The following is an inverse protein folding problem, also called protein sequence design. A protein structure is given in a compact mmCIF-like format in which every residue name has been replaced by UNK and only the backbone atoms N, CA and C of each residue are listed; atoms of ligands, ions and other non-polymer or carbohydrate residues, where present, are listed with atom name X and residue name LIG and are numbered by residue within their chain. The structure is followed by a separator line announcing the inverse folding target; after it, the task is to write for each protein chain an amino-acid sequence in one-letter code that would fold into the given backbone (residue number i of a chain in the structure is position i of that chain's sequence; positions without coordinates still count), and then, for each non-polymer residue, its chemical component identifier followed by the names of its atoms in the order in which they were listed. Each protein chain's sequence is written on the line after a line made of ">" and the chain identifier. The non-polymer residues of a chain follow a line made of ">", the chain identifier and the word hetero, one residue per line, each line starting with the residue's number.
data_IF_030744050473
#
_entry.id   IF_030744050473
#
_cell.length_a   1.000
_cell.length_b   1.000
_cell.length_c   1.000
_cell.angle_alpha   90.00
_cell.angle_beta   90.00
_cell.angle_gamma   90.00
#
_symmetry.space_group_name_H-M   'P 1'
#
loop_
_entity.id
_entity.type
_entity.pdbx_description
1 polymer ?
#
# COMPACT_ATOMS: atom_id res chain seq x y z
N UNK A 1 -32.35 -21.21 15.20
CA UNK A 1 -31.24 -21.23 14.08
C UNK A 1 -32.35 -21.08 12.65
N UNK A 2 -33.40 -22.53 12.50
CA UNK A 2 -34.09 -23.07 11.40
C UNK A 2 -35.04 -21.76 11.39
N UNK A 3 -35.54 -20.65 12.14
CA UNK A 3 -37.17 -19.42 11.71
C UNK A 3 -35.86 -18.53 11.05
N UNK A 4 -35.04 -18.47 11.08
CA UNK A 4 -34.61 -17.38 10.29
C UNK A 4 -34.31 -17.96 8.80
N UNK A 5 -33.44 -18.96 9.03
CA UNK A 5 -33.20 -19.75 8.10
C UNK A 5 -34.22 -20.05 6.93
N UNK A 6 -35.55 -20.20 7.43
CA UNK A 6 -37.04 -20.62 6.80
C UNK A 6 -37.46 -19.38 5.69
N UNK A 7 -37.21 -18.62 6.41
CA UNK A 7 -37.74 -16.96 5.73
C UNK A 7 -36.71 -16.43 4.81
N UNK A 8 -35.55 -16.58 4.86
CA UNK A 8 -34.36 -15.79 4.64
C UNK A 8 -34.40 -16.61 2.77
N UNK A 9 -34.71 -17.99 3.13
CA UNK A 9 -34.72 -18.66 1.57
C UNK A 9 -36.06 -19.26 1.13
N UNK A 10 -37.00 -18.71 1.66
CA UNK A 10 -38.76 -18.57 1.35
C UNK A 10 -39.11 -18.13 -0.20
N UNK A 11 -39.43 -18.98 -1.07
CA UNK A 11 -39.91 -18.54 -2.46
C UNK A 11 -38.26 -18.52 -3.39
N UNK A 12 -37.56 -19.48 -3.31
CA UNK A 12 -36.36 -19.78 -4.18
C UNK A 12 -35.53 -18.53 -4.93
N UNK A 13 -35.94 -18.97 -6.21
CA UNK A 13 -34.78 -17.63 -6.83
C UNK A 13 -35.57 -16.42 -6.61
N UNK A 14 -36.74 -16.49 -5.53
CA UNK A 14 -36.91 -15.01 -5.31
C UNK A 14 -36.97 -14.32 -3.95
N UNK A 15 -36.10 -15.50 -2.99
CA UNK A 15 -36.06 -15.19 -1.71
C UNK A 15 -35.59 -14.26 -1.07
N UNK A 16 -35.24 -13.70 -0.12
CA UNK A 16 -34.68 -12.64 0.08
C UNK A 16 -33.08 -12.39 0.03
N UNK A 17 -32.76 -14.26 0.34
CA UNK A 17 -31.00 -14.25 0.08
C UNK A 17 -30.66 -14.36 -1.40
N UNK A 18 -31.42 -14.49 -2.50
CA UNK A 18 -31.45 -14.50 -3.69
C UNK A 18 -31.21 -13.45 -4.26
N UNK A 19 -32.98 -12.78 -4.26
CA UNK A 19 -32.53 -11.04 -4.39
C UNK A 19 -31.14 -10.35 -3.91
N UNK A 20 -30.92 -10.32 -2.51
CA UNK A 20 -30.17 -9.87 -2.34
C UNK A 20 -28.36 -10.56 -2.59
N UNK A 21 -28.28 -11.57 -2.78
CA UNK A 21 -27.24 -12.26 -3.44
C UNK A 21 -26.86 -11.87 -5.00
N UNK A 22 -28.35 -11.38 -5.91
CA UNK A 22 -28.09 -10.89 -7.23
C UNK A 22 -27.84 -9.14 -7.30
N UNK A 23 -27.92 -8.38 -6.61
CA UNK A 23 -27.82 -7.04 -5.87
C UNK A 23 -29.24 -6.65 -6.64
N UNK A 24 -30.26 -7.24 -6.53
CA UNK A 24 -31.65 -6.69 -6.96
C UNK A 24 -32.05 -5.78 -5.63
N UNK A 25 -31.63 -6.51 -4.50
CA UNK A 25 -32.14 -4.80 -3.07
C UNK A 25 -31.19 -5.37 -2.55
N UNK A 26 -30.94 -3.88 -1.53
CA UNK A 26 -29.65 -3.54 -0.83
C UNK A 26 -29.94 -4.52 0.25
N UNK A 27 -28.65 -4.02 0.65
CA UNK A 27 -28.74 -4.81 2.31
C UNK A 27 -29.79 -4.04 3.55
N UNK A 28 -29.96 -2.59 3.16
CA UNK A 28 -31.26 -2.34 3.90
C UNK A 28 -32.75 -2.85 3.96
N UNK A 29 -32.80 -3.08 2.51
CA UNK A 29 -33.50 -3.86 2.18
C UNK A 29 -34.25 -4.86 2.32
N UNK A 30 -32.87 -5.70 2.56
CA UNK A 30 -33.12 -7.06 2.93
C UNK A 30 -33.68 -7.00 4.46
N UNK A 31 -32.95 -6.23 5.37
CA UNK A 31 -33.25 -6.22 6.63
C UNK A 31 -34.86 -6.48 7.12
N UNK A 32 -35.56 -5.00 6.12
CA UNK A 32 -37.12 -4.75 6.17
C UNK A 32 -37.40 -6.30 5.43
N UNK A 33 -37.17 -6.75 4.72
CA UNK A 33 -38.03 -8.15 3.95
C UNK A 33 -38.00 -9.21 4.73
N UNK A 34 -36.86 -9.16 5.76
CA UNK A 34 -36.66 -10.62 6.78
C UNK A 34 -37.09 -9.91 7.45
N UNK A 35 -37.36 -8.57 8.70
CA UNK A 35 -38.07 -8.60 9.60
C UNK A 35 -39.83 -8.79 9.16
N UNK A 36 -40.43 -8.35 8.00
CA UNK A 36 -41.79 -8.45 7.74
C UNK A 36 -41.68 -10.09 7.34
N UNK A 37 -41.31 -10.52 6.81
CA UNK A 37 -41.11 -12.04 6.40
C UNK A 37 -41.00 -12.88 8.21
N UNK A 38 -40.49 -12.43 9.02
CA UNK A 38 -40.03 -13.17 9.96
C UNK A 38 -41.46 -12.91 10.92
N UNK A 39 -42.29 -11.62 11.07
CA UNK A 39 -43.24 -11.52 11.86
C UNK A 39 -44.62 -12.26 11.29
N UNK A 40 -44.75 -12.33 9.72
CA UNK A 40 -45.58 -12.96 9.43
C UNK A 40 -45.24 -14.94 9.35
N UNK A 41 -44.12 -15.07 9.74
CA UNK A 41 -43.36 -16.91 10.05
C UNK A 41 -44.25 -16.95 11.34
N UNK A 42 -43.99 -15.95 12.65
CA UNK A 42 -44.38 -16.47 13.86
C UNK A 42 -45.78 -15.91 13.73
N UNK A 43 -46.57 -15.39 13.16
CA UNK A 43 -47.82 -15.09 13.19
C UNK A 43 -48.42 -16.80 12.90
N UNK A 44 -48.25 -17.21 11.55
CA UNK A 44 -48.33 -18.91 11.02
C UNK A 44 -48.58 -19.44 12.56
N UNK A 45 -46.87 -19.24 13.22
CA UNK A 45 -46.55 -20.41 14.37
C UNK A 45 -47.60 -19.94 15.94
N UNK A 46 -48.30 -18.93 15.49
CA UNK A 46 -48.79 -18.51 17.15
C UNK A 46 -47.84 -17.96 17.93
N UNK A 47 -46.75 -17.56 17.33
CA UNK A 47 -45.59 -16.97 18.13
C UNK A 47 -45.21 -15.78 18.17
N UNK A 48 -45.63 -14.41 19.40
CA UNK A 48 -44.90 -13.38 19.57
C UNK A 48 -43.13 -13.25 19.15
N UNK A 49 -43.09 -11.91 18.03
CA UNK A 49 -41.49 -11.71 17.88
C UNK A 49 -41.15 -10.62 19.78
N UNK A 50 -39.98 -11.04 20.22
CA UNK A 50 -39.86 -9.64 21.22
C UNK A 50 -39.55 -8.27 20.88
N UNK A 51 -40.06 -7.23 21.42
CA UNK A 51 -39.86 -5.98 21.35
C UNK A 51 -38.32 -5.76 20.90
N UNK A 52 -37.34 -6.35 21.35
CA UNK A 52 -35.98 -6.24 20.97
C UNK A 52 -35.74 -7.36 19.74
N UNK A 53 -36.35 -7.70 18.71
CA UNK A 53 -35.61 -8.54 17.32
C UNK A 53 -35.66 -7.45 16.40
N UNK A 54 -34.19 -7.37 16.13
CA UNK A 54 -33.96 -6.49 14.95
C UNK A 54 -32.97 -7.63 14.03
N UNK A 55 -33.36 -7.73 12.94
CA UNK A 55 -32.54 -8.44 12.02
C UNK A 55 -30.93 -7.61 11.49
N UNK A 56 -31.48 -6.54 11.31
CA UNK A 56 -30.21 -5.71 11.38
C UNK A 56 -28.71 -5.54 12.59
N UNK A 57 -29.68 -5.66 13.66
CA UNK A 57 -28.70 -6.07 15.01
C UNK A 57 -27.71 -7.30 14.85
N UNK A 58 -28.31 -8.31 14.35
CA UNK A 58 -28.28 -9.50 14.49
C UNK A 58 -26.41 -9.56 13.19
N UNK A 59 -26.94 -9.24 12.20
CA UNK A 59 -25.69 -8.46 11.03
C UNK A 59 -24.88 -8.09 11.42
N UNK A 60 -25.48 -6.73 11.96
CA UNK A 60 -24.07 -6.11 12.84
C UNK A 60 -23.18 -6.29 13.44
N UNK A 61 -23.45 -7.32 14.64
CA UNK A 61 -22.42 -8.19 15.25
C UNK A 61 -21.82 -9.09 14.84
N UNK A 62 -22.18 -9.96 13.67
CA UNK A 62 -21.40 -10.97 12.88
C UNK A 62 -20.40 -9.64 11.83
N UNK A 63 -21.09 -8.59 11.56
CA UNK A 63 -20.02 -7.86 11.03
C UNK A 63 -18.19 -6.97 11.91
N UNK A 64 -18.95 -6.98 13.42
CA UNK A 64 -18.04 -6.76 14.03
C UNK A 64 -16.94 -7.74 15.04
N UNK A 65 -17.22 -9.01 14.65
CA UNK A 65 -16.42 -10.32 14.75
C UNK A 65 -15.86 -10.81 13.85
N UNK A 66 -15.93 -9.85 12.39
CA UNK A 66 -15.29 -10.22 11.02
C UNK A 66 -14.12 -9.91 11.02
N UNK A 67 -13.23 -10.99 10.79
CA UNK A 67 -11.53 -10.12 10.37
C UNK A 67 -11.08 -11.27 9.52
N UNK A 68 -10.09 -10.47 8.70
CA UNK A 68 -9.24 -11.07 7.53
C UNK A 68 -8.57 -12.19 8.61
N UNK A 69 -8.81 -13.32 7.33
CA UNK A 69 -7.68 -14.69 7.79
C UNK A 69 -6.26 -14.34 7.25
N UNK A 70 -5.42 -13.56 7.83
CA UNK A 70 -3.99 -13.23 7.97
C UNK A 70 -3.30 -14.53 7.20
N UNK A 71 -3.16 -15.75 7.51
CA UNK A 71 -2.64 -16.70 6.95
C UNK A 71 -2.75 -17.01 5.68
N UNK A 72 -4.22 -17.42 5.70
CA UNK A 72 -4.84 -17.15 4.10
C UNK A 72 -4.53 -16.54 3.37
N UNK A 73 -4.32 -15.00 3.80
CA UNK A 73 -4.56 -13.84 2.64
C UNK A 73 -2.60 -14.16 2.27
N UNK A 74 -2.09 -14.06 3.40
CA UNK A 74 -0.57 -14.63 3.07
C UNK A 74 -0.48 -15.76 2.22
N UNK A 75 -0.68 -17.04 2.11
CA UNK A 75 -0.74 -18.01 1.52
C UNK A 75 -1.37 -17.34 -0.14
N UNK A 76 -2.28 -16.69 -0.39
CA UNK A 76 -2.62 -16.31 -1.38
C UNK A 76 -1.11 -15.02 -2.20
N UNK A 77 -0.77 -14.41 -1.21
CA UNK A 77 -0.13 -13.81 -1.80
C UNK A 77 1.37 -14.38 -2.19
N UNK A 78 1.51 -15.46 -1.89
CA UNK A 78 2.69 -16.55 -2.30
C UNK A 78 2.35 -17.00 -3.32
N UNK A 79 1.23 -17.54 -3.62
CA UNK A 79 0.72 -18.31 -4.38
C UNK A 79 0.85 -17.45 -5.64
N UNK A 80 0.44 -15.87 -5.53
CA UNK A 80 0.43 -15.00 -6.40
C UNK A 80 2.09 -14.67 -7.17
N UNK A 81 2.96 -14.72 -6.17
CA UNK A 81 4.42 -14.26 -6.40
C UNK A 81 5.17 -15.43 -7.37
N UNK A 82 4.39 -16.58 -7.04
CA UNK A 82 4.87 -17.43 -7.63
C UNK A 82 3.79 -18.18 -9.18
N UNK A 83 3.73 -16.88 -9.59
CA UNK A 83 2.60 -17.49 -10.73
C UNK A 83 1.23 -17.91 -10.70
N UNK A 84 0.53 -17.75 -10.03
CA UNK A 84 -0.55 -18.23 -9.52
C UNK A 84 -1.30 -17.35 -10.39
N UNK A 85 -2.72 -17.12 -10.84
CA UNK A 85 -3.99 -15.67 -11.11
C UNK A 85 -4.46 -16.14 -9.85
N UNK A 86 -4.91 -15.12 -8.88
CA UNK A 86 -5.26 -15.75 -7.35
C UNK A 86 -6.84 -14.57 -7.60
N UNK A 87 -8.02 -15.44 -7.00
CA UNK A 87 -9.23 -14.95 -7.50
C UNK A 87 -10.04 -14.74 -5.98
N UNK A 88 -10.56 -13.89 -5.02
CA UNK A 88 -11.68 -14.11 -4.49
C UNK A 88 -13.16 -14.57 -5.38
N UNK A 89 -14.24 -15.58 -4.88
CA UNK A 89 -15.44 -15.30 -5.36
C UNK A 89 -16.13 -15.52 -4.23
N UNK A 90 -17.04 -14.49 -4.36
CA UNK A 90 -17.86 -13.98 -3.10
C UNK A 90 -19.40 -13.89 -3.10
N UNK A 91 -20.17 -14.60 -2.26
CA UNK A 91 -21.26 -13.91 -2.24
C UNK A 91 -21.60 -12.89 -1.29
N UNK A 92 -21.60 -12.21 -1.57
CA UNK A 92 -22.38 -10.77 -1.20
C UNK A 92 -23.52 -9.99 -1.53
N UNK A 93 -23.72 -8.93 -0.74
CA UNK A 93 -24.58 -7.93 -1.38
C UNK A 93 -24.00 -6.43 -1.21
N UNK A 94 -24.82 -5.63 -2.20
CA UNK A 94 -24.98 -4.31 -1.94
C UNK A 94 -25.32 -3.42 -0.61
N UNK A 95 -24.10 -3.28 0.31
CA UNK A 95 -24.32 -2.42 1.59
C UNK A 95 -24.10 -0.73 1.79
N UNK A 96 -25.81 -0.71 1.76
CA UNK A 96 -26.24 0.60 1.71
C UNK A 96 -25.73 0.84 3.67
N UNK A 97 -25.96 0.04 4.68
CA UNK A 97 -25.77 0.39 6.11
C UNK A 97 -24.94 1.65 6.59
N UNK A 98 -25.55 1.81 7.91
CA UNK A 98 -23.91 2.81 8.33
C UNK A 98 -22.37 1.95 8.73
N UNK A 99 -22.52 0.62 8.52
CA UNK A 99 -21.45 -0.40 8.31
C UNK A 99 -20.47 -0.39 7.38
N UNK A 100 -21.00 0.45 6.00
CA UNK A 100 -20.45 0.09 4.49
C UNK A 100 -19.31 0.54 4.39
N UNK A 101 -18.50 1.36 4.91
CA UNK A 101 -17.05 1.50 5.40
C UNK A 101 -16.43 0.71 5.44
N UNK A 102 -16.57 -0.18 6.44
CA UNK A 102 -15.74 -1.22 6.43
C UNK A 102 -16.10 -2.77 5.51
N UNK A 103 -17.36 -2.82 5.15
CA UNK A 103 -17.36 -3.80 3.87
C UNK A 103 -16.39 -3.09 2.88
N UNK A 104 -16.47 -1.44 2.38
CA UNK A 104 -15.29 -1.10 1.25
C UNK A 104 -13.93 -1.23 1.31
N UNK A 105 -13.80 -0.91 2.95
CA UNK A 105 -12.32 -1.50 3.24
C UNK A 105 -11.86 -2.61 2.77
N UNK A 106 -12.37 -3.66 3.56
CA UNK A 106 -12.56 -5.20 3.34
C UNK A 106 -12.25 -5.22 1.56
N UNK A 107 -13.16 -4.90 0.95
CA UNK A 107 -13.35 -5.10 -0.20
C UNK A 107 -12.12 -4.45 -1.13
N UNK A 108 -11.42 -3.27 -1.03
CA UNK A 108 -10.55 -2.98 -1.47
C UNK A 108 -8.82 -3.24 -0.62
N UNK A 109 -9.18 -3.71 0.70
CA UNK A 109 -7.91 -4.77 0.56
C UNK A 109 -7.95 -6.04 -0.16
N UNK A 110 -9.14 -6.90 -0.30
CA UNK A 110 -8.95 -8.16 -1.18
C UNK A 110 -8.66 -7.73 -2.61
N UNK A 111 -9.29 -6.71 -3.18
CA UNK A 111 -8.64 -6.15 -4.28
C UNK A 111 -6.86 -6.03 -4.50
N UNK A 112 -6.05 -5.77 -3.79
CA UNK A 112 -5.24 -4.71 -3.52
C UNK A 112 -4.18 -6.17 -3.37
N UNK A 113 -4.65 -7.57 -3.12
CA UNK A 113 -4.58 -8.52 -2.95
C UNK A 113 -4.26 -9.91 -3.96
N UNK A 114 -5.53 -9.49 -4.68
CA UNK A 114 -5.89 -10.36 -5.72
C UNK A 114 -6.05 -10.19 -7.32
N UNK A 115 -5.62 -11.05 -7.99
CA UNK A 115 -5.96 -10.34 -9.35
C UNK A 115 -7.21 -9.83 -9.88
N UNK A 116 -8.02 -10.97 -9.27
CA UNK A 116 -9.44 -10.84 -9.34
C UNK A 116 -10.44 -10.78 -8.26
N UNK A 117 -11.63 -9.78 -7.79
CA UNK A 117 -12.94 -9.88 -7.09
C UNK A 117 -13.94 -10.21 -7.90
N UNK A 118 -14.59 -11.13 -7.35
CA UNK A 118 -15.74 -10.96 -8.40
C UNK A 118 -17.16 -11.57 -7.29
N UNK A 119 -17.68 -10.49 -7.09
CA UNK A 119 -18.85 -10.36 -6.66
C UNK A 119 -20.25 -10.53 -6.38
N UNK A 120 -21.37 -11.62 -5.86
CA UNK A 120 -22.18 -11.85 -6.53
C UNK A 120 -23.27 -10.59 -6.84
N UNK A 121 -23.30 -9.81 -6.54
CA UNK A 121 -24.22 -8.96 -6.19
C UNK A 121 -23.89 -7.90 -7.32
N UNK A 122 -22.88 -7.59 -7.60
CA UNK A 122 -22.08 -6.69 -9.30
C UNK A 122 -22.49 -7.98 -10.35
N UNK A 123 -22.27 -9.38 -10.30
CA UNK A 123 -22.52 -10.51 -11.47
C UNK A 123 -24.02 -10.32 -12.01
N UNK A 124 -24.33 -10.58 -10.75
CA UNK A 124 -25.98 -10.99 -10.62
C UNK A 124 -26.41 -12.59 -10.40
N UNK A 125 -25.07 -13.68 -10.42
CA UNK A 125 -25.08 -14.77 -10.08
C UNK A 125 -24.35 -14.76 -8.69
N UNK A 126 -25.21 -16.01 -8.05
CA UNK A 126 -24.09 -16.77 -7.07
C UNK A 126 -23.73 -17.74 -6.60
N UNK A 127 -22.68 -18.40 -6.15
CA UNK A 127 -22.35 -19.43 -5.63
C UNK A 127 -23.52 -20.57 -4.47
N UNK A 128 -24.10 -21.59 -5.27
CA UNK A 128 -23.42 -22.50 -6.41
C UNK A 128 -23.96 -22.30 -7.79
N UNK A 129 -24.39 -21.13 -8.42
CA UNK A 129 -24.45 -21.76 -10.21
C UNK A 129 -23.49 -21.55 -10.66
N UNK A 130 -23.28 -22.43 -11.37
CA UNK A 130 -22.32 -22.56 -12.52
C UNK A 130 -21.94 -21.52 -13.01
N UNK A 131 -22.34 -20.69 -13.09
CA UNK A 131 -22.35 -19.17 -14.23
C UNK A 131 -20.98 -18.81 -13.45
N UNK A 132 -21.43 -18.53 -12.19
CA UNK A 132 -19.84 -17.87 -11.39
C UNK A 132 -18.95 -18.08 -11.63
N UNK A 133 -18.49 -19.40 -11.54
CA UNK A 133 -17.44 -20.02 -11.56
C UNK A 133 -16.85 -20.21 -12.44
N UNK A 134 -17.51 -20.23 -14.14
CA UNK A 134 -17.34 -19.77 -15.40
C UNK A 134 -16.49 -18.19 -15.65
N UNK A 135 -17.71 -17.38 -15.06
CA UNK A 135 -16.84 -16.00 -14.84
C UNK A 135 -15.60 -15.98 -14.33
N UNK A 136 -15.89 -16.42 -13.46
CA UNK A 136 -13.92 -16.42 -12.68
C UNK A 136 -13.21 -17.09 -13.20
N UNK A 137 -13.42 -18.60 -14.02
CA UNK A 137 -11.98 -19.09 -14.94
C UNK A 137 -11.81 -18.29 -16.60
N UNK A 138 -13.32 -17.80 -17.08
CA UNK A 138 -12.78 -17.41 -18.17
C UNK A 138 -12.18 -15.62 -17.53
N UNK A 139 -12.48 -14.55 -17.16
CA UNK A 139 -11.46 -13.89 -16.23
C UNK A 139 -10.40 -13.68 -16.36
N UNK A 140 -10.03 -14.83 -15.54
CA UNK A 140 -8.36 -15.61 -15.00
C UNK A 140 -8.23 -15.94 -16.43
N UNK A 141 -9.08 -16.95 -18.06
CA UNK A 141 -8.00 -16.90 -18.62
C UNK A 141 -7.34 -18.65 -18.11
N UNK A 142 -7.93 -19.31 -17.14
CA UNK A 142 -7.85 -20.16 -16.75
C UNK A 142 -8.54 -21.75 -16.80
N UNK A 143 -8.13 -22.58 -16.99
CA UNK A 143 -8.75 -24.13 -17.28
C UNK A 143 -8.76 -24.67 -15.99
N UNK A 144 -10.82 -25.46 -15.66
CA UNK A 144 -11.11 -25.83 -14.39
C UNK A 144 -10.04 -26.76 -14.32
N UNK A 145 -9.42 -27.32 -14.71
CA UNK A 145 -8.53 -28.44 -14.18
C UNK A 145 -7.10 -27.62 -13.73
N UNK A 146 -6.70 -26.57 -13.74
CA UNK A 146 -5.66 -26.18 -13.48
C UNK A 146 -5.65 -24.84 -11.96
N UNK A 147 -7.38 -25.48 -11.47
CA UNK A 147 -7.48 -24.50 -10.72
C UNK A 147 -8.26 -25.00 -9.26
N UNK A 148 -7.65 -24.38 -8.42
CA UNK A 148 -7.75 -24.65 -6.68
C UNK A 148 -8.86 -23.68 -6.22
N UNK A 149 -9.72 -24.35 -5.88
CA UNK A 149 -11.09 -23.75 -5.26
C UNK A 149 -11.60 -24.15 -3.60
N UNK A 150 -11.16 -22.94 -2.73
CA UNK A 150 -10.93 -22.81 -1.50
C UNK A 150 -12.79 -22.98 -0.92
N UNK A 151 -13.30 -23.05 -0.48
CA UNK A 151 -14.85 -22.41 0.19
C UNK A 151 -15.13 -23.05 1.49
N UNK A 152 -15.83 -22.69 2.48
CA UNK A 152 -15.97 -22.95 3.50
C UNK A 152 -17.79 -23.77 3.97
N UNK A 153 -18.14 -23.19 2.76
CA UNK A 153 -19.80 -23.96 2.47
C UNK A 153 -19.27 -25.17 1.14
N UNK A 154 -19.74 -26.85 1.84
CA UNK A 154 -19.40 -27.49 0.74
C UNK A 154 -20.20 -27.67 -0.33
N UNK A 155 -21.92 -26.78 -0.31
CA UNK A 155 -22.57 -27.19 -1.58
C UNK A 155 -22.17 -26.48 -2.57
N UNK A 156 -21.26 -25.11 -2.21
CA UNK A 156 -20.28 -23.89 -3.11
C UNK A 156 -19.19 -24.76 -3.66
N UNK A 157 -18.52 -26.20 -3.03
CA UNK A 157 -17.54 -26.73 -3.62
C UNK A 157 -18.21 -27.82 -4.54
N UNK A 158 -19.23 -28.30 -4.89
CA UNK A 158 -20.05 -28.81 -5.89
C UNK A 158 -19.94 -29.15 -7.16
N UNK A 159 -20.16 -27.57 -7.36
CA UNK A 159 -19.71 -27.27 -9.32
C UNK A 159 -18.91 -26.90 -9.33
N UNK A 160 -17.15 -26.66 -8.91
CA UNK A 160 -16.19 -26.57 -8.88
C UNK A 160 -16.00 -27.95 -8.98
N UNK A 161 -15.91 -28.88 -8.21
CA UNK A 161 -15.61 -30.30 -8.17
C UNK A 161 -16.53 -31.04 -9.98
N UNK A 162 -17.54 -30.80 -9.82
CA UNK A 162 -17.75 -31.25 -11.56
C UNK A 162 -17.32 -30.40 -12.44
N UNK A 163 -17.03 -29.35 -12.57
CA UNK A 163 -16.12 -29.12 -13.29
C UNK A 163 -14.91 -29.04 -13.87
N UNK A 164 -14.14 -29.41 -12.18
CA UNK A 164 -13.10 -30.20 -12.51
C UNK A 164 -11.60 -29.56 -11.88
N UNK A 165 -12.49 -28.74 -11.07
CA UNK A 165 -11.20 -27.83 -10.09
C UNK A 165 -11.32 -28.84 -8.78
N UNK A 166 -9.88 -28.67 -8.30
CA UNK A 166 -9.37 -29.39 -7.36
C UNK A 166 -10.21 -28.55 -6.02
N UNK A 167 -10.34 -28.92 -5.20
CA UNK A 167 -11.48 -28.29 -4.11
C UNK A 167 -11.22 -29.21 -2.96
N UNK A 168 -11.04 -27.46 -1.96
CA UNK A 168 -10.74 -27.81 -0.70
C UNK A 168 -11.55 -27.07 0.41
N UNK A 169 -12.14 -28.41 1.41
CA UNK A 169 -13.15 -27.88 2.62
C UNK A 169 -12.29 -26.58 3.91
N UNK A 170 -12.98 -25.57 4.04
CA UNK A 170 -12.26 -24.24 4.87
C UNK A 170 -12.83 -24.65 6.20
N UNK A 171 -11.84 -25.41 6.89
CA UNK A 171 -12.23 -25.62 8.48
C UNK A 171 -11.44 -24.90 8.78
N UNK A 172 -10.47 -25.35 9.08
CA UNK A 172 -9.00 -25.32 10.03
C UNK A 172 -8.23 -24.68 8.87
N UNK A 173 -7.43 -23.64 9.35
CA UNK A 173 -6.57 -22.91 8.81
C UNK A 173 -5.29 -24.08 8.35
N UNK A 174 -4.98 -24.46 9.29
CA UNK A 174 -3.85 -25.12 8.86
C UNK A 174 -3.70 -26.14 7.99
N UNK A 175 -4.63 -27.27 7.87
CA UNK A 175 -4.96 -27.86 7.36
C UNK A 175 -4.81 -27.70 6.08
N UNK A 176 -5.93 -26.47 5.37
CA UNK A 176 -6.19 -25.93 4.07
C UNK A 176 -4.72 -25.03 3.92
N UNK A 177 -3.98 -24.86 4.69
CA UNK A 177 -2.69 -24.49 4.24
C UNK A 177 -1.55 -25.49 3.66
N UNK A 178 -1.64 -26.94 4.23
CA UNK A 178 -1.39 -28.26 4.06
C UNK A 178 -1.63 -28.28 2.43
N UNK A 179 -2.63 -28.72 2.52
CA UNK A 179 -3.43 -29.45 0.99
C UNK A 179 -3.30 -28.21 -0.06
N UNK A 180 -3.20 -27.12 0.61
CA UNK A 180 -2.75 -26.12 -0.85
C UNK A 180 -1.21 -26.05 -1.32
N UNK A 181 -0.62 -26.01 -0.27
CA UNK A 181 1.07 -26.98 -0.64
C UNK A 181 1.14 -27.73 -1.43
N UNK A 182 0.18 -29.06 -0.98
CA UNK A 182 0.61 -30.11 -1.16
C UNK A 182 -0.07 -30.45 -3.10
N UNK A 183 -1.02 -29.46 -3.16
CA UNK A 183 -1.61 -29.34 -4.91
C UNK A 183 -1.06 -27.97 -5.54
N UNK A 184 -0.23 -27.12 -5.03
CA UNK A 184 0.18 -26.03 -5.95
C UNK A 184 1.86 -26.51 -5.92
N UNK A 185 2.47 -27.18 -5.15
CA UNK A 185 3.98 -27.35 -4.96
C UNK A 185 4.60 -26.22 -4.48
N UNK A 186 3.29 -25.10 -3.87
CA UNK A 186 4.41 -23.75 -3.22
C UNK A 186 4.19 -24.03 -1.33
N UNK A 187 5.23 -23.71 -1.19
CA UNK A 187 5.30 -23.63 0.00
C UNK A 187 5.16 -22.57 0.71
N UNK A 188 3.49 -22.60 1.31
CA UNK A 188 2.19 -21.75 1.67
C UNK A 188 3.00 -20.96 3.42
N UNK A 189 3.99 -22.01 3.33
CA UNK A 189 4.95 -21.49 5.09
C UNK A 189 6.38 -21.43 4.58
N UNK A 190 6.83 -19.93 4.77
CA UNK A 190 8.17 -19.25 5.16
C UNK A 190 8.06 -18.80 6.24
N UNK A 191 9.58 -19.16 6.82
CA UNK A 191 9.92 -18.68 7.88
C UNK A 191 10.29 -16.84 8.22
N UNK A 192 10.34 -16.66 7.06
CA UNK A 192 10.40 -15.11 6.59
C UNK A 192 9.80 -14.59 6.51
N UNK A 193 9.18 -13.40 7.26
CA UNK A 193 8.37 -12.24 7.21
C UNK A 193 8.37 -11.38 5.55
N UNK A 194 7.07 -11.87 4.50
CA UNK A 194 7.40 -11.63 2.89
C UNK A 194 7.40 -10.03 3.56
N UNK A 195 8.43 -9.25 2.76
CA UNK A 195 8.16 -7.85 2.27
C UNK A 195 6.89 -7.42 2.32
N UNK A 196 6.63 -5.92 3.09
CA UNK A 196 5.48 -5.63 2.48
C UNK A 196 4.97 -5.17 0.81
N UNK A 197 3.34 -5.34 0.56
CA UNK A 197 3.05 -4.80 -0.96
C UNK A 197 4.34 -3.94 -1.39
N UNK A 198 4.66 -3.83 -2.49
CA UNK A 198 5.16 -2.49 -3.03
C UNK A 198 3.93 -2.06 -4.02
N UNK A 199 3.47 -0.82 -3.57
CA UNK A 199 2.86 -0.03 -5.12
C UNK A 199 3.73 -0.33 -6.31
N UNK A 200 2.59 -0.41 -7.17
CA UNK A 200 3.13 0.26 -8.42
C UNK A 200 2.40 1.15 -8.85
N UNK A 201 3.87 2.49 -9.78
CA UNK A 201 3.58 3.26 -10.12
C UNK A 201 2.41 3.26 -11.14
N UNK A 202 1.41 2.41 -11.72
CA UNK A 202 1.05 2.71 -12.68
C UNK A 202 -0.77 2.58 -11.73
N UNK A 203 -0.49 1.60 -10.55
CA UNK A 203 -2.35 1.62 -9.31
C UNK A 203 -1.95 2.34 -8.30
N UNK A 204 -1.35 3.91 -8.40
CA UNK A 204 -1.55 4.77 -7.67
C UNK A 204 -1.84 6.30 -8.39
N UNK A 205 -3.12 6.77 -7.57
CA UNK A 205 -3.07 8.02 -8.06
C UNK A 205 -2.36 9.33 -8.00
N UNK A 206 -1.99 9.54 -9.33
CA UNK A 206 -1.05 10.83 -9.29
C UNK A 206 -1.82 12.12 -9.19
N UNK A 207 -1.68 13.14 -8.21
CA UNK A 207 -1.87 14.14 -8.08
C UNK A 207 -0.96 15.38 -8.12
N UNK A 208 -1.48 16.69 -8.59
CA UNK A 208 -1.14 17.91 -8.81
C UNK A 208 -1.18 18.85 -8.17
N UNK A 209 -0.05 19.39 -7.40
CA UNK A 209 -0.51 21.08 -6.74
C UNK A 209 0.14 21.70 -7.28
N UNK A 210 -0.62 23.32 -7.74
CA UNK A 210 0.62 24.68 -8.05
C UNK A 210 0.54 25.08 -6.48
N UNK A 211 1.60 25.33 -6.20
CA UNK A 211 2.29 25.84 -5.01
C UNK A 211 2.21 27.39 -4.91
N UNK A 212 2.41 27.78 -5.99
CA UNK A 212 2.91 29.62 -6.47
C UNK A 212 2.62 29.60 -8.60
N UNK A 213 2.78 30.33 -9.08
CA UNK A 213 3.39 30.06 -10.18
C UNK A 213 4.36 29.99 -10.76
N UNK A 214 4.49 29.16 -11.71
CA UNK A 214 5.49 28.40 -12.34
C UNK A 214 5.91 27.73 -11.14
N UNK A 215 5.63 26.81 -10.14
CA UNK A 215 5.97 25.45 -8.93
C UNK A 215 4.80 24.88 -8.70
N UNK A 216 5.15 23.47 -9.24
CA UNK A 216 4.25 22.65 -8.83
C UNK A 216 4.54 21.40 -8.35
N UNK A 217 3.89 20.68 -7.22
CA UNK A 217 4.40 19.48 -6.75
C UNK A 217 3.51 18.42 -7.13
N UNK A 218 4.29 16.90 -7.36
CA UNK A 218 3.63 16.29 -7.92
C UNK A 218 3.60 14.95 -6.31
N UNK A 219 2.71 14.67 -6.35
CA UNK A 219 2.90 13.44 -5.33
C UNK A 219 1.51 12.41 -5.45
N UNK A 220 2.00 11.22 -5.48
CA UNK A 220 0.60 9.57 -5.32
C UNK A 220 0.22 9.92 -3.95
N UNK A 221 -1.10 9.37 -4.33
CA UNK A 221 -2.31 9.16 -3.13
C UNK A 221 -3.05 7.78 -2.92
N UNK A 222 -2.88 7.31 -1.71
CA UNK A 222 -3.68 6.14 -1.38
C UNK A 222 -4.45 5.91 -0.55
N UNK A 223 -5.74 5.41 -0.36
CA UNK A 223 -6.09 4.82 1.53
C UNK A 223 -6.86 6.03 1.17
N UNK A 224 -7.76 5.99 2.70
CA UNK A 224 -8.74 6.87 2.84
C UNK A 224 -8.66 7.20 4.77
N UNK A 225 -8.78 8.52 4.97
CA UNK A 225 -9.21 8.38 6.54
C UNK A 225 -8.17 9.41 7.08
N UNK A 226 -7.45 9.59 8.25
CA UNK A 226 -6.20 11.00 8.42
C UNK A 226 -5.34 10.46 7.77
N UNK A 227 -4.92 11.91 7.47
CA UNK A 227 -4.10 12.26 6.28
C UNK A 227 -2.35 11.89 7.06
N UNK A 228 -1.79 10.96 5.96
CA UNK A 228 -0.12 10.79 6.92
C UNK A 228 0.64 11.62 5.02
N UNK A 229 1.72 11.90 5.38
CA UNK A 229 2.12 13.25 4.10
C UNK A 229 3.64 12.55 4.49
N UNK A 230 4.71 11.47 3.68
CA UNK A 230 5.53 11.21 3.42
C UNK A 230 6.30 12.36 2.38
N UNK A 231 7.40 12.29 3.09
CA UNK A 231 8.54 12.76 2.52
C UNK A 231 10.04 12.42 2.57
N UNK A 232 10.50 12.25 1.53
CA UNK A 232 11.53 11.62 1.07
C UNK A 232 12.75 12.13 1.18
N UNK A 233 14.06 11.71 0.90
CA UNK A 233 15.62 12.61 1.14
C UNK A 233 16.42 12.62 0.00
N UNK A 234 17.51 12.59 -0.45
CA UNK A 234 18.21 12.68 -1.20
C UNK A 234 19.06 11.64 -1.43
N UNK A 235 19.28 11.20 -2.52
CA UNK A 235 18.72 11.43 -4.14
C UNK A 235 17.46 10.91 -4.11
N UNK A 236 16.49 10.60 -3.91
CA UNK A 236 14.93 9.98 -3.99
C UNK A 236 13.98 10.09 -4.51
N UNK A 237 12.90 9.27 -4.39
CA UNK A 237 11.74 9.93 -5.11
C UNK A 237 10.50 9.25 -3.60
N UNK A 238 9.57 9.60 -4.16
CA UNK A 238 8.07 9.32 -3.75
C UNK A 238 8.38 7.49 -3.60
N UNK A 239 8.65 7.17 -4.60
CA UNK A 239 8.50 5.34 -4.80
C UNK A 239 9.84 5.33 -3.66
N UNK A 240 10.23 5.81 -3.28
CA UNK A 240 11.10 5.06 -1.58
C UNK A 240 10.24 4.49 -0.65
N UNK A 241 8.63 5.08 -0.94
CA UNK A 241 7.75 4.82 0.47
C UNK A 241 6.78 3.43 -0.32
N UNK A 242 7.38 2.92 -1.70
CA UNK A 242 6.08 1.89 -2.20
C UNK A 242 5.90 0.90 -1.30
N UNK A 243 6.52 0.61 -0.23
CA UNK A 243 6.35 -0.60 0.75
C UNK A 243 5.38 0.30 1.75
N UNK A 244 5.50 1.20 2.18
CA UNK A 244 4.44 2.18 3.50
C UNK A 244 3.32 2.51 2.52
N UNK A 245 3.48 2.71 1.85
CA UNK A 245 1.84 3.47 1.13
C UNK A 245 1.14 2.64 0.94
N UNK A 246 0.98 1.33 0.60
CA UNK A 246 -0.14 0.27 0.66
C UNK A 246 -0.44 -0.15 1.68
N UNK A 247 0.79 -0.23 2.76
CA UNK A 247 0.59 -0.60 4.22
C UNK A 247 -0.49 0.30 5.03
N UNK A 248 0.13 1.49 4.85
CA UNK A 248 -0.24 2.84 5.75
C UNK A 248 -1.94 3.23 5.06
N UNK A 249 -2.04 2.52 4.10
CA UNK A 249 -3.51 2.90 3.91
C UNK A 249 -4.41 1.49 4.02
N UNK A 250 -3.88 0.75 3.99
CA UNK A 250 -4.44 -0.46 4.82
C UNK A 250 -4.73 -0.74 6.23
N UNK A 251 -4.44 0.11 6.69
CA UNK A 251 -4.40 0.08 8.51
C UNK A 251 -5.23 1.86 8.54
N UNK A 252 -5.81 2.05 7.51
CA UNK A 252 -7.01 3.52 7.31
C UNK A 252 -6.46 4.55 7.35
N UNK A 253 -5.84 4.62 6.89
CA UNK A 253 -4.86 6.32 6.79
C UNK A 253 -4.90 7.01 4.90
N UNK A 254 -4.89 7.79 4.69
CA UNK A 254 -4.85 8.93 3.53
C UNK A 254 -3.55 8.79 3.54
N UNK A 255 -2.94 7.69 2.69
CA UNK A 255 -1.31 8.82 2.00
C UNK A 255 -1.20 9.54 1.12
N UNK A 256 -0.35 10.01 1.66
CA UNK A 256 0.39 10.98 0.40
C UNK A 256 1.96 11.21 0.52
N UNK A 257 1.73 10.52 -0.78
CA UNK A 257 3.64 10.41 -0.99
C UNK A 257 3.96 11.68 -1.75
N UNK A 258 5.20 12.38 -1.67
CA UNK A 258 5.34 13.40 -1.79
C UNK A 258 6.03 13.23 -2.74
N UNK A 259 6.41 13.83 -4.11
CA UNK A 259 7.63 14.09 -4.95
C UNK A 259 8.19 15.48 -4.23
N UNK A 260 9.43 15.28 -3.55
CA UNK A 260 9.98 16.67 -2.96
C UNK A 260 9.95 18.03 -4.40
N UNK A 261 10.55 18.85 -3.71
CA UNK A 261 11.05 20.05 -4.81
C UNK A 261 12.21 19.49 -5.38
N UNK A 262 12.62 19.75 -6.62
CA UNK A 262 13.74 19.54 -6.90
C UNK A 262 13.66 18.10 -8.17
N UNK A 263 12.29 17.37 -7.38
CA UNK A 263 12.41 15.99 -8.07
C UNK A 263 11.65 15.51 -8.97
N UNK A 264 11.85 14.19 -9.91
CA UNK A 264 10.69 13.65 -10.60
C UNK A 264 9.53 14.58 -11.47
N UNK A 265 8.75 14.86 -11.03
CA UNK A 265 7.54 15.44 -11.86
C UNK A 265 6.84 16.50 -10.79
N UNK A 266 7.80 16.60 -9.68
CA UNK A 266 7.75 17.78 -8.80
C UNK A 266 8.59 19.17 -9.87
N UNK A 267 8.33 20.62 -10.07
CA UNK A 267 9.17 21.45 -10.78
C UNK A 267 10.91 21.72 -10.00
N UNK A 268 11.61 22.05 -10.34
CA UNK A 268 13.25 21.93 -9.93
C UNK A 268 13.61 23.44 -10.42
N UNK A 269 13.32 24.17 -9.73
CA UNK A 269 13.56 25.79 -9.83
C UNK A 269 15.65 25.90 -9.79
N UNK A 270 16.07 26.97 -10.76
CA UNK A 270 17.30 26.91 -10.76
C UNK A 270 18.05 27.38 -9.60
N UNK A 271 17.33 28.29 -8.71
CA UNK A 271 17.91 28.90 -7.72
C UNK A 271 18.02 28.52 -6.55
N UNK A 272 19.11 28.01 -5.69
CA UNK A 272 19.70 27.63 -4.45
C UNK A 272 18.73 28.09 -3.41
N UNK A 273 18.36 29.09 -3.68
CA UNK A 273 17.72 29.93 -2.57
C UNK A 273 16.41 29.45 -2.51
N UNK A 274 15.65 28.75 -3.48
CA UNK A 274 14.42 27.88 -3.33
C UNK A 274 14.45 26.93 -2.75
N UNK A 275 15.35 26.09 -2.46
CA UNK A 275 15.88 25.01 -1.02
C UNK A 275 15.79 25.06 -0.17
N UNK A 276 16.57 26.20 0.45
CA UNK A 276 16.16 26.68 2.00
C UNK A 276 14.96 25.78 2.61
N UNK A 277 15.64 24.88 3.59
CA UNK A 277 14.31 25.03 4.71
C UNK A 277 13.50 25.28 4.76
N UNK A 278 13.45 26.98 4.94
CA UNK A 278 12.32 28.16 5.26
C UNK A 278 11.36 27.83 3.85
N UNK A 279 11.99 27.79 3.01
CA UNK A 279 11.24 27.58 1.57
C UNK A 279 10.82 26.33 1.69
N UNK A 280 11.05 25.29 1.37
CA UNK A 280 10.37 23.99 1.31
C UNK A 280 9.57 23.85 2.39
N UNK A 281 9.58 24.30 3.48
CA UNK A 281 8.20 24.33 5.02
C UNK A 281 7.41 25.27 4.39
N UNK A 282 7.40 26.65 3.65
CA UNK A 282 6.90 27.17 3.45
C UNK A 282 5.59 27.08 2.01
N UNK A 283 6.21 26.02 1.09
CA UNK A 283 5.27 25.16 0.00
C UNK A 283 4.14 24.41 0.73
N UNK A 284 4.09 24.07 2.00
CA UNK A 284 3.31 22.60 2.63
C UNK A 284 2.59 23.60 3.33
N UNK A 285 2.73 24.89 3.87
CA UNK A 285 1.53 26.07 3.88
C UNK A 285 0.84 26.54 2.89
N UNK A 286 1.14 26.37 1.17
CA UNK A 286 0.08 26.41 0.34
C UNK A 286 -1.12 26.25 0.62
N UNK A 287 -2.07 27.21 0.79
CA UNK A 287 -3.80 26.87 0.55
C UNK A 287 -4.17 25.80 -0.34
N UNK A 288 -3.37 25.69 -1.49
CA UNK A 288 -3.57 24.94 -2.69
C UNK A 288 -3.60 23.52 -1.97
N UNK A 289 -2.30 23.50 -1.56
CA UNK A 289 -2.12 21.99 -0.97
C UNK A 289 -2.59 21.41 0.16
N UNK A 290 -3.26 22.44 1.03
CA UNK A 290 -3.76 22.32 2.16
C UNK A 290 -5.63 22.35 1.51
N UNK A 291 -6.03 22.59 0.82
CA UNK A 291 -7.27 22.50 0.86
C UNK A 291 -8.25 21.28 1.02
N UNK A 292 -8.63 21.41 2.34
CA UNK A 292 -9.39 20.69 2.78
C UNK A 292 -8.29 19.37 3.78
N UNK A 293 -7.15 19.98 4.06
CA UNK A 293 -6.77 18.90 5.12
C UNK A 293 -6.07 19.94 6.07
N UNK A 294 -6.72 20.12 7.28
CA UNK A 294 -6.41 21.20 8.02
C UNK A 294 -5.15 20.96 8.90
N UNK A 295 -4.81 19.36 9.09
CA UNK A 295 -3.64 18.80 9.85
C UNK A 295 -3.43 17.72 8.79
N UNK A 296 -1.84 17.10 9.15
CA UNK A 296 -1.48 16.14 8.08
C UNK A 296 -0.79 15.39 10.02
N UNK A 297 -0.45 13.77 9.64
CA UNK A 297 0.90 13.15 10.42
C UNK A 297 1.95 13.38 9.53
N UNK A 298 3.65 14.07 9.94
CA UNK A 298 4.58 14.09 8.64
C UNK A 298 5.66 12.69 8.63
N UNK A 299 5.63 12.50 7.89
CA UNK A 299 7.09 11.46 8.15
C UNK A 299 8.00 11.70 7.05
N UNK A 300 9.35 11.50 7.55
CA UNK A 300 10.12 12.11 6.89
C UNK A 300 11.19 11.32 7.12
N UNK A 301 12.11 11.20 5.66
CA UNK A 301 13.28 10.06 6.00
C UNK A 301 14.41 11.03 5.34
N UNK A 302 16.00 11.21 5.90
CA UNK A 302 16.68 11.93 5.49
C UNK A 302 16.88 13.56 5.58
N UNK A 303 17.12 14.25 4.28
CA UNK A 303 16.56 15.68 4.56
C UNK A 303 14.64 16.17 4.29
N UNK A 304 14.27 15.11 4.04
CA UNK A 304 12.90 14.90 4.24
C UNK A 304 12.01 14.72 5.30
N UNK A 305 13.24 14.42 6.88
CA UNK A 305 13.24 14.00 8.19
C UNK A 305 13.73 15.25 8.63
N UNK A 306 14.61 16.48 8.00
CA UNK A 306 14.70 17.65 8.63
C UNK A 306 13.21 18.53 7.99
N UNK A 307 12.99 18.43 7.32
CA UNK A 307 11.66 19.04 6.77
C UNK A 307 10.35 19.18 7.76
N UNK A 308 10.38 17.61 8.39
CA UNK A 308 8.98 17.02 9.33
C UNK A 308 9.38 17.91 10.31
N UNK A 309 10.77 17.71 11.19
CA UNK A 309 11.23 18.60 12.24
C UNK A 309 10.74 19.93 12.07
N UNK A 310 11.43 20.56 11.30
CA UNK A 310 11.20 22.25 10.92
C UNK A 310 9.71 22.08 10.67
N UNK A 311 8.36 21.55 9.82
CA UNK A 311 7.33 21.83 9.85
C UNK A 311 6.75 21.81 11.69
N UNK A 312 7.27 20.27 12.28
CA UNK A 312 6.51 20.43 13.69
C UNK A 312 6.96 21.86 14.53
N UNK A 313 8.29 22.28 14.73
CA UNK A 313 8.63 23.40 15.22
C UNK A 313 8.05 24.64 14.78
N UNK A 314 7.94 24.99 13.39
CA UNK A 314 7.47 26.15 13.04
C UNK A 314 5.75 26.56 12.35
N UNK A 315 5.23 25.21 12.39
CA UNK A 315 3.70 25.72 11.91
C UNK A 315 3.02 23.75 12.53
N UNK A 316 3.13 23.90 14.27
CA UNK A 316 2.21 22.94 14.91
C UNK A 316 1.02 22.75 14.87
N UNK A 317 0.40 24.08 14.21
CA UNK A 317 -1.16 23.98 13.91
C UNK A 317 -1.43 22.89 13.03
N UNK A 318 -0.50 22.61 12.09
CA UNK A 318 -0.47 22.17 11.01
C UNK A 318 -0.26 20.10 11.12
N UNK A 319 0.52 20.57 12.18
CA UNK A 319 1.29 19.18 11.95
C UNK A 319 0.23 18.13 12.81
N UNK A 320 -0.44 16.84 12.71
CA UNK A 320 -1.02 15.99 13.71
C UNK A 320 -0.19 15.48 14.75
N UNK A 321 1.00 14.69 14.36
CA UNK A 321 1.77 14.43 14.90
C UNK A 321 3.24 13.90 13.54
N UNK A 322 4.62 14.24 14.04
CA UNK A 322 5.62 14.07 13.30
C UNK A 322 6.20 12.71 13.46
N UNK A 323 7.15 12.19 12.60
CA UNK A 323 8.34 11.03 12.54
C UNK A 323 9.19 11.21 11.53
N UNK A 324 10.49 10.83 12.14
CA UNK A 324 11.54 10.87 11.15
C UNK A 324 12.24 9.44 11.77
N UNK A 325 13.06 9.36 10.05
CA UNK A 325 13.49 7.60 9.77
C UNK A 325 15.03 8.69 9.59
N UNK A 326 16.16 8.09 10.12
CA UNK A 326 17.02 8.39 10.26
C UNK A 326 17.77 9.96 10.98
N UNK A 327 17.01 10.72 10.16
CA UNK A 327 17.14 12.10 10.84
C UNK A 327 16.90 12.36 12.12
N UNK A 328 17.88 12.49 12.82
CA UNK A 328 17.77 13.43 14.44
C UNK A 328 17.30 14.60 14.47
N UNK A 329 16.08 14.97 15.09
CA UNK A 329 16.23 16.99 15.71
C UNK A 329 17.71 17.14 16.16
N UNK A 330 18.33 18.34 16.25
CA UNK A 330 19.39 18.55 16.30
C UNK A 330 18.68 20.69 16.59
N UNK A 331 19.00 20.86 17.58
CA UNK A 331 18.05 22.72 17.76
C UNK A 331 19.86 23.20 17.06
N UNK A 332 19.56 24.85 16.88
CA UNK A 332 20.60 25.23 15.76
C UNK A 332 21.31 25.89 17.42
N UNK A 333 22.49 25.91 17.38
CA UNK A 333 23.46 26.43 18.79
C UNK A 333 23.40 28.22 18.16
N UNK A 334 23.43 29.08 18.44
CA UNK A 334 23.71 30.64 17.71
C UNK A 334 24.99 30.90 18.33
N UNK A 335 25.37 29.90 19.28
CA UNK A 335 26.97 30.07 19.65
C UNK A 335 28.02 29.48 18.57
N UNK A 336 27.77 28.61 17.87
CA UNK A 336 28.70 27.98 16.98
C UNK A 336 28.32 28.05 15.51
N UNK A 337 29.57 28.27 14.82
CA UNK A 337 29.72 27.94 13.83
C UNK A 337 29.53 26.45 13.37
N UNK A 338 28.29 26.92 12.11
CA UNK A 338 28.04 25.26 12.18
C UNK A 338 28.54 24.45 10.65
N UNK A 339 29.56 25.55 10.06
CA UNK A 339 30.10 24.85 8.82
C UNK A 339 31.47 24.52 9.19
N UNK A 340 32.08 25.21 10.69
CA UNK A 340 32.96 24.51 11.53
C UNK A 340 33.03 23.20 12.18
N UNK A 341 31.74 23.03 12.60
CA UNK A 341 30.89 22.70 13.49
C UNK A 341 31.06 21.04 12.62
N UNK A 342 30.39 21.51 10.91
CA UNK A 342 30.21 20.25 10.13
C UNK A 342 31.42 19.37 9.83
N UNK A 343 32.78 20.23 9.62
CA UNK A 343 33.86 20.00 9.09
C UNK A 343 34.68 19.23 10.32
N UNK A 344 34.35 18.92 11.71
CA UNK A 344 35.06 18.16 12.93
C UNK A 344 34.33 16.58 12.37
N UNK A 345 33.08 16.41 11.25
CA UNK A 345 32.88 15.38 11.38
C UNK A 345 32.83 14.57 10.01
N UNK A 346 33.66 13.93 9.91
CA UNK A 346 34.49 13.29 8.74
C UNK A 346 32.96 13.00 7.55
N UNK A 347 31.98 11.91 8.46
CA UNK A 347 30.84 11.89 8.38
C UNK A 347 30.06 12.60 6.88
N UNK A 348 30.15 13.60 7.57
CA UNK A 348 29.56 14.84 6.29
C UNK A 348 30.16 15.69 5.19
N UNK A 349 31.55 14.83 5.21
CA UNK A 349 32.53 15.45 3.99
C UNK A 349 31.70 15.51 2.65
N UNK A 350 30.84 14.39 1.89
CA UNK A 350 29.77 14.51 0.81
C UNK A 350 29.47 15.42 1.22
N UNK A 351 28.98 16.45 2.30
CA UNK A 351 28.00 17.73 1.85
C UNK A 351 28.53 18.92 1.32
N UNK A 352 29.95 19.02 1.57
CA UNK A 352 31.17 20.49 1.37
C UNK A 352 30.91 19.72 -0.44
N UNK A 353 31.49 18.36 -0.82
CA UNK A 353 31.84 17.94 -2.13
C UNK A 353 29.90 18.64 -2.86
N UNK A 354 29.02 18.94 -2.38
CA UNK A 354 27.73 19.40 -2.77
C UNK A 354 27.80 20.85 -3.47
N UNK A 355 28.48 21.52 -2.53
CA UNK A 355 28.52 22.81 -2.27
C UNK A 355 28.99 23.63 -3.76
N UNK A 356 29.68 23.10 -4.28
CA UNK A 356 30.16 24.05 -5.77
C UNK A 356 29.06 23.31 -6.94
N UNK A 357 28.22 24.46 -7.39
CA UNK A 357 27.09 23.87 -8.27
C UNK A 357 27.73 23.64 -9.35
N UNK A 358 27.08 22.33 -10.40
CA UNK A 358 27.94 21.76 -11.25
C UNK A 358 28.45 20.63 -11.14
N UNK A 359 29.63 20.67 -9.95
CA UNK A 359 30.27 19.53 -9.75
C UNK A 359 30.14 18.37 -9.35
N UNK A 360 29.24 18.54 -8.15
CA UNK A 360 28.70 16.97 -7.98
C UNK A 360 27.27 16.57 -9.34
N UNK A 361 26.63 17.75 -9.45
CA UNK A 361 25.64 17.14 -10.74
C UNK A 361 26.35 16.93 -12.20
N UNK A 362 27.95 16.74 -12.53
CA UNK A 362 28.80 16.45 -13.40
C UNK A 362 29.26 14.75 -12.97
N UNK A 363 29.16 14.87 -12.02
CA UNK A 363 29.51 13.28 -11.72
C UNK A 363 28.01 12.80 -11.07
N UNK A 364 27.04 12.80 -10.75
CA UNK A 364 25.57 11.99 -10.72
C UNK A 364 25.05 11.84 -11.94
N UNK A 365 25.12 12.73 -12.79
CA UNK A 365 24.24 13.04 -13.83
C UNK A 365 25.17 12.31 -15.03
N UNK A 366 26.22 12.15 -15.22
CA UNK A 366 27.00 11.14 -16.50
C UNK A 366 26.37 10.11 -16.46
N UNK A 367 26.57 9.12 -15.44
CA UNK A 367 25.67 7.70 -15.50
C UNK A 367 24.68 7.95 -14.34
N UNK A 368 23.26 8.20 -14.60
CA UNK A 368 22.08 8.43 -13.31
C UNK A 368 21.95 6.93 -13.08
N UNK A 369 22.50 5.58 -13.88
CA UNK A 369 22.02 4.18 -13.16
C UNK A 369 23.09 3.95 -12.47
N UNK A 370 24.21 4.19 -12.80
CA UNK A 370 25.32 3.98 -12.01
C UNK A 370 25.24 4.79 -10.73
N UNK A 371 24.72 5.70 -10.60
CA UNK A 371 24.55 6.95 -9.35
C UNK A 371 23.73 6.18 -8.76
N UNK A 372 22.56 5.58 -9.21
CA UNK A 372 21.19 5.23 -8.33
C UNK A 372 21.39 3.70 -8.00
N UNK A 373 22.33 2.92 -8.55
CA UNK A 373 22.85 1.80 -7.72
C UNK A 373 23.75 1.76 -7.26
N UNK A 374 24.77 2.68 -7.09
CA UNK A 374 25.58 3.04 -6.12
C UNK A 374 25.10 3.47 -4.81
N UNK A 375 24.20 4.38 -4.89
CA UNK A 375 23.56 5.46 -3.52
C UNK A 375 22.26 4.58 -3.01
N UNK A 376 21.60 3.86 -3.69
CA UNK A 376 20.48 3.45 -3.02
C UNK A 376 20.90 1.96 -3.13
N UNK A 377 21.24 1.12 -1.86
CA UNK A 377 21.81 -0.41 -1.88
C UNK A 377 21.59 -0.88 -0.47
N UNK A 378 21.34 -1.63 -0.07
CA UNK A 378 21.16 -2.79 0.73
C UNK A 378 22.85 -2.20 1.83
N UNK A 379 22.43 -2.75 2.79
CA UNK A 379 23.78 -2.89 3.50
C UNK A 379 24.14 -4.27 4.29
N UNK A 380 22.81 -5.21 3.29
CA UNK A 380 23.21 -6.40 4.31
C UNK A 380 24.23 -7.38 3.56
N UNK A 381 25.33 -8.16 4.16
CA UNK A 381 26.60 -8.73 4.29
C UNK A 381 26.72 -9.28 2.67
N UNK A 382 25.61 -10.03 2.05
CA UNK A 382 25.60 -10.76 1.53
C UNK A 382 25.01 -9.97 -0.35
N UNK A 383 25.05 -8.46 0.03
CA UNK A 383 24.53 -7.70 -0.93
C UNK A 383 26.01 -7.21 -1.96
N UNK A 384 26.03 -7.53 -2.70
CA UNK A 384 27.44 -6.97 -4.22
C UNK A 384 27.42 -5.49 -3.61
N UNK A 385 28.82 -5.12 -3.64
CA UNK A 385 29.49 -3.65 -3.14
C UNK A 385 29.19 -3.33 -1.67
N UNK A 386 28.75 -4.17 -0.49
CA UNK A 386 28.26 -4.15 0.80
C UNK A 386 29.70 -3.37 1.53
N UNK A 387 30.64 -4.70 1.00
CA UNK A 387 32.17 -3.77 1.87
C UNK A 387 32.75 -2.47 1.21
N UNK A 388 32.54 -1.90 0.27
CA UNK A 388 32.95 -0.78 -0.35
C UNK A 388 31.41 0.51 0.14
N UNK A 389 30.36 -0.07 0.18
CA UNK A 389 29.53 0.91 1.02
C UNK A 389 29.60 1.30 2.09
N UNK A 390 30.34 0.14 3.10
CA UNK A 390 29.84 0.45 4.39
C UNK A 390 31.63 1.13 5.05
N UNK A 391 32.22 0.89 3.89
CA UNK A 391 33.95 1.91 3.86
C UNK A 391 33.34 3.54 3.48
N UNK A 392 32.51 3.29 2.86
CA UNK A 392 32.31 4.94 2.19
C UNK A 392 31.18 5.52 3.42
N UNK A 393 30.52 5.01 4.41
CA UNK A 393 29.85 5.56 5.44
C UNK A 393 30.67 5.33 6.46
N UNK A 394 31.89 5.52 6.54
CA UNK A 394 33.25 5.25 7.82
C UNK A 394 33.28 4.40 8.84
N UNK A 395 32.82 3.47 8.25
CA UNK A 395 32.93 2.18 9.37
C UNK A 395 34.19 1.53 9.56
N UNK A 396 35.09 1.97 8.34
CA UNK A 396 36.70 1.80 7.99
C UNK A 396 37.41 3.18 8.69
N UNK A 397 38.05 3.32 8.25
CA UNK A 397 38.74 4.28 8.86
C UNK A 397 39.00 5.90 7.67
N UNK A 398 38.89 6.51 8.21
CA UNK A 398 39.07 8.35 6.87
C UNK A 398 37.19 7.49 5.56
N UNK A 399 36.66 8.94 5.73
CA UNK A 399 35.60 9.36 4.80
C UNK A 399 36.66 9.55 3.50
N UNK A 400 37.02 8.94 2.44
CA UNK A 400 37.35 8.92 0.83
C UNK A 400 37.23 10.31 -0.01
N UNK A 401 35.74 10.48 0.31
CA UNK A 401 34.83 11.06 -0.69
C UNK A 401 35.48 12.75 -1.26
N UNK A 402 36.11 13.62 -0.77
CA UNK A 402 37.26 14.85 -0.68
C UNK A 402 38.64 14.22 -0.91
N UNK A 403 39.24 13.55 -0.96
CA UNK A 403 40.41 13.00 -1.39
C UNK A 403 40.10 12.16 -2.28
N UNK A 404 39.21 11.32 -2.73
CA UNK A 404 39.09 10.15 -4.10
C UNK A 404 38.67 11.25 -5.17
N UNK A 405 38.69 12.64 -5.41
CA UNK A 405 38.34 13.04 -6.48
C UNK A 405 36.37 12.86 -6.78
N UNK A 406 35.51 12.42 -5.89
CA UNK A 406 34.03 12.35 -6.49
C UNK A 406 33.71 11.18 -5.43
N UNK A 407 32.17 11.30 -5.33
CA UNK A 407 31.24 10.56 -4.48
C UNK A 407 31.20 9.18 -5.03
N UNK A 408 31.33 8.99 -6.30
CA UNK A 408 31.30 7.36 -6.79
C UNK A 408 32.61 7.16 -7.39
N UNK A 409 33.29 7.52 -6.83
CA UNK A 409 35.13 6.79 -6.83
C UNK A 409 35.05 5.99 -5.80
N UNK A 410 35.60 4.64 -6.40
CA UNK A 410 36.30 3.39 -5.69
C UNK A 410 35.15 2.29 -6.17
N UNK A 411 34.14 2.66 -6.50
CA UNK A 411 32.43 1.90 -7.30
C UNK A 411 32.86 1.64 -8.59
N UNK A 412 32.76 -0.08 -9.22
CA UNK A 412 32.74 -0.01 -10.22
C UNK A 412 31.82 0.43 -11.77
N UNK A 413 32.44 0.88 -12.62
CA UNK A 413 31.74 1.17 -13.51
C UNK A 413 30.53 0.77 -14.07
N UNK A 414 30.08 -0.15 -13.78
CA UNK A 414 28.33 -1.02 -13.56
C UNK A 414 28.55 -1.83 -12.64
N UNK A 415 27.90 -1.19 -11.73
CA UNK A 415 27.47 -1.94 -10.26
C UNK A 415 25.76 -2.64 -10.80
N UNK A 416 26.21 -3.97 -10.30
CA UNK A 416 24.65 -4.51 -10.37
C UNK A 416 23.67 -4.04 -9.25
N UNK A 417 22.37 -4.11 -9.85
CA UNK A 417 21.28 -3.99 -9.05
C UNK A 417 21.46 -4.35 -7.87
N UNK A 418 20.83 -3.21 -6.62
CA UNK A 418 20.40 -3.94 -5.48
C UNK A 418 19.02 -4.51 -5.10
N UNK A 419 19.09 -5.43 -3.90
CA UNK A 419 18.00 -6.13 -3.58
C UNK A 419 16.96 -4.92 -3.46
N UNK A 420 16.98 -3.99 -2.94
CA UNK A 420 16.33 -2.93 -2.48
C UNK A 420 15.71 -2.00 -3.68
N UNK A 421 16.39 -1.86 -5.22
CA UNK A 421 16.26 -0.97 -5.91
C UNK A 421 16.69 -1.50 -7.22
N UNK A 422 16.13 -2.77 -7.94
CA UNK A 422 16.32 -3.39 -9.15
C UNK A 422 15.30 -3.01 -10.22
N UNK A 423 15.28 -3.70 -11.51
CA UNK A 423 14.06 -4.46 -12.38
C UNK A 423 13.58 -2.65 -12.89
N UNK A 424 12.00 -2.69 -13.05
CA UNK A 424 10.91 -1.93 -13.42
C UNK A 424 11.21 -0.79 -12.09
N UNK A 425 11.72 -0.93 -10.70
CA UNK A 425 11.74 0.62 -10.14
C UNK A 425 12.61 1.19 -10.68
N UNK A 426 13.89 0.55 -10.36
CA UNK A 426 15.28 1.06 -10.87
C UNK A 426 14.77 2.23 -12.23
N UNK A 427 14.32 1.11 -13.28
CA UNK A 427 13.95 2.30 -14.91
C UNK A 427 13.35 3.89 -14.16
N UNK A 428 11.88 3.35 -13.60
CA UNK A 428 11.17 4.64 -13.32
C UNK A 428 12.37 5.49 -12.50
N UNK A 429 12.83 5.07 -11.16
CA UNK A 429 13.93 6.16 -10.74
C UNK A 429 15.31 6.94 -11.78
N UNK A 430 15.47 6.26 -12.73
CA UNK A 430 16.47 6.42 -13.67
C UNK A 430 15.70 8.00 -15.11
N UNK A 431 14.52 7.12 -15.07
CA UNK A 431 13.42 8.21 -15.67
C UNK A 431 13.10 9.33 -15.38
N UNK A 432 12.91 9.34 -14.11
CA UNK A 432 12.41 10.45 -13.21
C UNK A 432 13.87 11.88 -12.98
N UNK A 433 15.10 11.12 -12.58
CA UNK A 433 16.44 11.46 -12.60
C UNK A 433 16.51 12.34 -14.01
N UNK A 434 16.28 11.82 -15.16
CA UNK A 434 16.61 12.22 -16.62
C UNK A 434 16.05 13.51 -16.98
N UNK A 435 14.78 14.02 -16.13
CA UNK A 435 13.79 14.92 -15.92
C UNK A 435 14.10 16.13 -15.14
N UNK A 436 14.56 15.69 -13.87
CA UNK A 436 15.09 16.58 -12.80
C UNK A 436 16.57 16.96 -12.69
N UNK A 437 17.37 16.26 -12.87
CA UNK A 437 18.65 15.94 -13.04
C UNK A 437 18.63 15.89 -10.86
N UNK A 438 19.96 15.85 -10.68
CA UNK A 438 20.25 15.94 -9.33
C UNK A 438 20.19 17.47 -8.85
N UNK A 439 19.97 18.34 -8.90
CA UNK A 439 20.35 19.47 -8.54
C UNK A 439 18.84 20.20 -7.56
#
# INVERSE_FOLDING_TARGET
>A
RNFLQKVMFAGGSESPYAKVMRGQITLSQLFSEMEEGCKQHASTLGLSLPPTFSVAQAFEKMTVEGTVNAPLLQAARMLRRNGFKTCVLTNNWVDDSAGRLFTATLVNVLRRHFDLVVESCRLGAWKPDPKIYTYALDALQVKPQEAIFLDDVKENLKPAQEMGMATILVRDTEIVLKELQELSGVQARRAEEPLPTACDPSNVTHGYVSIRPGVQLHFVEMGHGPVVCLCHGFPESWLSWRFQIPALADAGFRVIALEMKGYGESTAPPDIKEYSQEQICKVRRCRAWMAGIPQAVLIGHDWGGAVVWNMALFYPERVRAVASLNTPYRPADPTVDIVEKMKSYPTFDYQFYFQEPGVAEAELEKDIGRTLKVLIRSTCPEEPCCGLRMLWMGRGSSSPSLLAGGLLVGFPENPPASQILHGPELQYYIQRFQKSGFR
#
